data_IF_138196148673
#
_entry.id   IF_138196148673
#
_cell.length_a   1.000
_cell.length_b   1.000
_cell.length_c   1.000
_cell.angle_alpha   90.00
_cell.angle_beta   90.00
_cell.angle_gamma   90.00
#
_symmetry.space_group_name_H-M   'P 1'
#
loop_
_entity.id
_entity.type
_entity.pdbx_description
1 polymer ?
#
# COMPACT_ATOMS: atom_id res chain seq x y z
N UNK A 1 11.68 6.89 2.83
CA UNK A 1 11.51 7.50 3.99
C UNK A 1 10.22 7.88 4.10
N UNK A 2 9.09 7.76 4.96
CA UNK A 2 7.70 8.70 5.02
C UNK A 2 8.26 10.53 5.19
N UNK A 3 7.16 10.76 4.34
CA UNK A 3 7.44 12.32 4.64
C UNK A 3 7.14 13.07 5.69
N UNK A 4 7.53 14.11 6.53
CA UNK A 4 7.22 14.33 7.51
C UNK A 4 6.34 15.74 7.43
N UNK A 5 5.11 16.12 7.78
CA UNK A 5 4.39 17.61 7.99
C UNK A 5 4.73 18.15 9.11
N UNK A 6 4.96 18.92 9.16
CA UNK A 6 4.49 20.05 10.71
C UNK A 6 3.26 21.01 10.48
N UNK A 7 2.76 20.98 11.75
CA UNK A 7 1.76 21.64 11.47
C UNK A 7 2.03 22.59 12.86
N UNK A 8 1.15 24.16 12.78
CA UNK A 8 1.69 25.11 13.92
C UNK A 8 -0.09 25.29 14.56
N UNK A 9 0.42 24.73 15.51
CA UNK A 9 -1.44 24.83 16.20
C UNK A 9 -1.43 25.88 17.28
N UNK A 10 -1.98 27.13 17.16
CA UNK A 10 -2.26 28.30 17.80
C UNK A 10 -3.58 28.55 18.54
N UNK A 11 -4.19 29.15 19.57
CA UNK A 11 -5.05 29.25 20.23
C UNK A 11 -5.46 30.73 20.35
N UNK A 12 -6.49 30.86 19.52
CA UNK A 12 -7.47 32.16 20.15
C UNK A 12 -9.10 31.44 20.44
N UNK A 13 -9.60 33.20 20.93
CA UNK A 13 -11.03 33.05 21.38
C UNK A 13 -12.13 33.61 20.19
N UNK A 14 -12.56 33.02 19.15
CA UNK A 14 -13.71 33.35 17.99
C UNK A 14 -15.02 33.72 18.50
N UNK A 15 -14.96 33.75 20.09
CA UNK A 15 -16.45 34.31 21.08
C UNK A 15 -17.19 33.91 21.48
N UNK A 16 -16.29 31.90 21.30
CA UNK A 16 -17.32 31.44 22.13
C UNK A 16 -16.22 30.15 22.94
N UNK A 17 -15.32 30.97 23.56
CA UNK A 17 -14.33 30.36 24.06
C UNK A 17 -13.09 29.89 23.29
N UNK A 18 -11.49 29.39 23.91
CA UNK A 18 -10.75 29.37 23.15
C UNK A 18 -10.93 27.98 22.31
N UNK A 19 -10.32 28.20 21.06
CA UNK A 19 -10.46 27.18 20.20
C UNK A 19 -8.78 26.98 19.57
N UNK A 20 -8.25 25.47 18.92
CA UNK A 20 -6.90 25.19 18.11
C UNK A 20 -7.43 26.50 17.20
N UNK A 21 -6.94 26.37 16.31
CA UNK A 21 -6.40 26.96 14.77
C UNK A 21 -4.98 26.15 14.24
N UNK A 22 -5.52 25.29 13.19
CA UNK A 22 -4.38 24.78 12.58
C UNK A 22 -3.99 25.59 11.33
N UNK A 23 -2.51 25.89 11.10
CA UNK A 23 -2.16 26.05 10.30
C UNK A 23 -3.19 28.01 9.87
N UNK A 24 -4.04 28.53 10.90
CA UNK A 24 -4.50 29.55 11.57
C UNK A 24 -5.49 29.41 10.57
N UNK A 25 -6.36 27.94 10.26
CA UNK A 25 -7.58 27.65 10.25
C UNK A 25 -8.61 27.02 11.52
N UNK A 26 -9.22 27.96 11.95
CA UNK A 26 -10.28 27.24 12.83
C UNK A 26 -10.94 26.14 12.92
N UNK A 27 -10.44 25.22 14.20
CA UNK A 27 -10.66 23.75 14.68
C UNK A 27 -10.45 22.80 12.76
N UNK A 28 -9.72 23.22 11.92
CA UNK A 28 -9.74 22.79 10.82
C UNK A 28 -9.29 21.16 10.84
N UNK A 29 -9.95 20.57 9.74
CA UNK A 29 -10.22 18.88 9.64
C UNK A 29 -9.02 18.71 8.75
N UNK A 30 -7.84 18.31 9.83
CA UNK A 30 -6.66 17.63 9.34
C UNK A 30 -6.81 16.40 8.45
N UNK A 31 -6.49 15.47 7.44
CA UNK A 31 -6.18 14.89 6.77
C UNK A 31 -4.59 13.99 7.25
N UNK A 32 -4.64 13.32 7.87
CA UNK A 32 -3.05 12.01 7.96
C UNK A 32 -3.45 10.48 7.60
N UNK A 33 -2.61 10.73 6.86
CA UNK A 33 -2.16 9.74 5.74
C UNK A 33 -1.91 8.21 6.75
N UNK A 34 -1.84 7.03 6.17
CA UNK A 34 -1.40 5.77 7.08
C UNK A 34 0.25 5.88 6.99
N UNK A 35 0.80 5.23 7.54
CA UNK A 35 2.43 5.20 7.56
C UNK A 35 3.40 6.34 7.79
N UNK A 36 2.67 7.67 7.58
CA UNK A 36 2.96 8.98 7.42
C UNK A 36 3.51 9.57 8.70
N UNK A 37 4.74 10.34 9.32
CA UNK A 37 5.04 11.30 10.16
C UNK A 37 4.03 12.77 10.16
N UNK A 38 3.97 12.73 11.19
CA UNK A 38 3.16 14.36 11.49
C UNK A 38 3.62 14.80 12.55
N UNK A 39 3.96 16.32 12.95
CA UNK A 39 4.25 17.24 14.19
C UNK A 39 3.34 18.02 14.27
N UNK A 40 2.89 18.45 15.47
CA UNK A 40 1.71 19.11 15.90
C UNK A 40 2.72 20.46 16.95
N UNK A 41 2.89 21.66 16.57
CA UNK A 41 3.76 22.50 17.63
C UNK A 41 2.77 23.38 18.30
N UNK A 42 2.41 22.79 19.36
CA UNK A 42 0.90 23.85 19.91
C UNK A 42 1.70 24.65 21.44
N UNK A 43 0.47 25.91 21.71
CA UNK A 43 1.58 26.66 22.58
C UNK A 43 1.21 26.20 23.99
N UNK A 44 1.75 26.24 25.09
CA UNK A 44 2.33 25.85 26.20
C UNK A 44 0.82 26.40 27.23
N UNK A 45 -0.06 25.48 28.10
CA UNK A 45 -0.78 25.48 28.79
C UNK A 45 -2.07 24.91 27.73
N UNK A 46 -1.68 24.58 26.96
CA UNK A 46 -3.22 23.83 25.93
C UNK A 46 -2.74 22.54 25.46
N UNK A 47 -2.38 21.38 26.35
CA UNK A 47 -1.84 19.84 25.82
C UNK A 47 -2.81 19.45 24.52
N UNK A 48 -2.25 19.43 23.03
CA UNK A 48 -2.61 18.49 22.15
C UNK A 48 -2.60 17.12 21.99
N UNK A 49 -3.71 16.83 22.12
CA UNK A 49 -3.85 15.13 22.44
C UNK A 49 -5.16 14.31 21.21
N UNK A 50 -4.60 13.24 20.91
CA UNK A 50 -5.63 12.65 20.11
C UNK A 50 -6.62 11.53 20.54
N UNK A 51 -7.75 11.60 20.40
CA UNK A 51 -8.90 10.48 20.76
C UNK A 51 -9.59 9.68 19.61
N UNK A 52 -10.20 8.87 19.92
CA UNK A 52 -10.93 7.96 18.86
C UNK A 52 -12.41 9.09 19.28
N UNK A 53 -12.56 9.71 20.13
CA UNK A 53 -14.24 10.30 20.85
C UNK A 53 -13.91 11.60 20.56
N UNK A 54 -14.91 12.21 19.70
CA UNK A 54 -14.86 13.87 19.52
C UNK A 54 -14.34 14.60 20.87
N UNK A 55 -13.70 15.21 21.30
CA UNK A 55 -13.38 16.30 22.22
C UNK A 55 -13.08 15.26 23.29
N UNK A 56 -12.42 14.38 23.09
CA UNK A 56 -11.72 13.06 23.75
C UNK A 56 -11.95 13.17 25.22
N UNK A 57 -10.75 12.96 25.85
CA UNK A 57 -11.55 12.89 27.63
C UNK A 57 -12.72 13.83 27.92
N UNK A 58 -12.98 14.87 27.74
CA UNK A 58 -14.15 15.90 27.91
C UNK A 58 -15.48 15.34 27.66
N UNK A 59 -16.14 13.99 26.71
CA UNK A 59 -16.75 13.39 26.38
C UNK A 59 -16.88 11.83 26.40
N UNK A 60 -16.21 11.14 27.51
CA UNK A 60 -15.89 10.57 28.49
C UNK A 60 -15.03 9.13 27.12
N UNK A 61 -13.79 10.07 25.97
CA UNK A 61 -13.20 9.08 25.81
C UNK A 61 -11.76 8.98 25.92
N UNK A 62 -10.96 8.47 25.11
CA UNK A 62 -9.99 8.10 25.65
C UNK A 62 -8.17 8.60 25.13
N UNK A 63 -7.38 9.10 25.48
CA UNK A 63 -6.39 9.25 24.98
C UNK A 63 -5.57 7.97 23.61
N UNK A 64 -5.83 8.48 22.44
CA UNK A 64 -5.10 7.61 21.39
C UNK A 64 -3.74 7.84 21.60
N UNK A 65 -2.94 6.97 21.81
CA UNK A 65 -1.27 6.58 22.09
C UNK A 65 -0.88 5.74 20.79
N UNK A 66 -1.51 5.22 20.17
CA UNK A 66 -0.67 4.60 18.95
C UNK A 66 -0.01 5.18 17.61
N UNK A 67 1.53 4.97 17.95
CA UNK A 67 2.70 6.10 17.05
C UNK A 67 2.51 7.37 17.80
N UNK A 68 1.81 7.65 18.68
CA UNK A 68 1.59 9.00 19.22
C UNK A 68 2.86 9.56 19.77
N UNK A 69 3.93 10.20 19.95
CA UNK A 69 4.91 10.51 21.19
C UNK A 69 4.64 12.11 21.14
N UNK A 70 4.72 12.31 22.77
CA UNK A 70 4.70 13.45 22.98
C UNK A 70 6.64 14.34 23.51
N UNK A 71 6.80 14.92 22.66
CA UNK A 71 8.25 15.14 22.45
C UNK A 71 8.51 16.23 23.71
N UNK A 72 7.65 17.16 23.69
CA UNK A 72 7.82 18.10 24.89
C UNK A 72 6.33 18.90 25.60
N UNK A 73 6.29 19.63 25.80
CA UNK A 73 5.02 20.35 26.18
C UNK A 73 4.31 20.95 25.62
N UNK A 74 4.99 21.42 24.45
CA UNK A 74 4.56 22.24 22.96
C UNK A 74 4.63 21.08 21.78
N UNK A 75 5.10 20.09 22.10
CA UNK A 75 5.10 19.54 20.61
C UNK A 75 4.71 17.99 20.96
N UNK A 76 3.43 17.82 19.80
CA UNK A 76 3.43 15.93 20.06
C UNK A 76 3.72 15.40 18.40
N UNK A 77 4.34 14.35 18.10
CA UNK A 77 4.60 13.47 17.31
C UNK A 77 3.52 12.34 16.92
N UNK A 78 3.12 12.47 15.68
CA UNK A 78 2.19 11.02 15.56
C UNK A 78 2.46 10.50 14.07
N UNK A 79 2.90 9.28 13.80
CA UNK A 79 3.24 8.45 13.21
C UNK A 79 1.99 7.96 12.99
N UNK A 80 0.95 7.83 12.02
CA UNK A 80 -0.25 7.42 11.72
C UNK A 80 0.39 6.01 11.29
N UNK A 81 -0.77 5.18 12.22
CA UNK A 81 -0.63 3.61 12.04
C UNK A 81 -1.46 3.03 10.83
N UNK A 82 -1.07 1.73 10.01
CA UNK A 82 -1.77 1.22 9.27
C UNK A 82 -3.31 0.67 9.85
N UNK A 83 -4.52 0.91 9.22
CA UNK A 83 -5.74 1.28 9.69
C UNK A 83 -6.24 1.91 11.25
N UNK A 84 -5.66 3.00 11.48
CA UNK A 84 -5.88 3.94 12.00
C UNK A 84 -7.21 3.87 12.43
N UNK A 85 -8.43 4.20 13.37
CA UNK A 85 -9.44 4.62 13.61
C UNK A 85 -9.44 6.24 13.21
N UNK A 86 -10.65 6.71 12.71
CA UNK A 86 -10.83 7.96 12.96
C UNK A 86 -10.71 9.28 13.86
N UNK A 87 -10.08 9.78 14.05
CA UNK A 87 -9.35 10.84 14.76
C UNK A 87 -9.84 11.85 15.02
N UNK A 88 -9.61 12.65 16.05
CA UNK A 88 -9.77 13.99 16.85
C UNK A 88 -8.81 14.18 17.25
N UNK A 89 -7.99 15.42 17.14
CA UNK A 89 -7.57 16.28 18.55
C UNK A 89 -8.04 17.06 19.54
N UNK A 90 -8.10 17.56 20.43
CA UNK A 90 -8.59 17.66 21.61
C UNK A 90 -7.43 18.41 22.68
N UNK A 91 -7.38 19.61 23.36
CA UNK A 91 -6.79 19.97 24.48
C UNK A 91 -7.35 19.32 25.78
N UNK A 92 -6.35 18.26 26.29
CA UNK A 92 -6.61 17.59 27.40
C UNK A 92 -7.46 18.48 28.97
N UNK A 93 -6.91 19.90 29.22
CA UNK A 93 -7.42 20.84 29.66
C UNK A 93 -8.71 21.57 29.10
N UNK A 94 -9.14 21.59 28.52
CA UNK A 94 -10.26 22.86 28.39
C UNK A 94 -10.70 22.04 27.09
N UNK A 95 -12.65 21.86 27.22
CA UNK A 95 -13.18 21.33 26.25
C UNK A 95 -13.54 22.34 24.83
N UNK A 96 -14.13 21.46 23.89
CA UNK A 96 -14.35 21.91 22.85
C UNK A 96 -13.49 22.42 21.99
N UNK A 97 -11.95 22.89 22.33
CA UNK A 97 -10.91 23.40 21.67
C UNK A 97 -10.18 22.79 19.98
N UNK A 98 -10.77 21.32 19.95
CA UNK A 98 -10.59 20.40 19.08
C UNK A 98 -11.03 20.55 17.91
N UNK A 99 -10.72 19.82 16.86
CA UNK A 99 -11.46 19.20 15.82
C UNK A 99 -11.12 17.74 15.13
N UNK A 100 -11.42 17.47 13.60
CA UNK A 100 -11.46 16.26 13.30
C UNK A 100 -9.83 16.11 12.88
N UNK A 101 -9.71 14.78 12.96
CA UNK A 101 -8.52 14.36 11.95
C UNK A 101 -8.48 13.10 11.30
N UNK A 102 -8.76 13.09 10.21
CA UNK A 102 -9.56 11.79 9.20
C UNK A 102 -7.73 11.38 9.25
N UNK A 103 -7.66 9.83 9.33
CA UNK A 103 -6.77 8.84 9.06
C UNK A 103 -7.52 8.37 7.99
N UNK A 104 -6.62 8.20 6.60
CA UNK A 104 -6.71 7.78 5.48
C UNK A 104 -5.68 7.03 5.01
N UNK A 105 -5.96 5.79 4.21
CA UNK A 105 -5.41 4.90 3.83
C UNK A 105 -3.83 5.80 2.47
N UNK A 106 -2.66 5.61 2.60
CA UNK A 106 -1.95 6.47 1.90
C UNK A 106 -2.31 6.50 0.51
N UNK A 107 -2.92 5.30 -0.20
CA UNK A 107 -3.29 5.09 -1.41
C UNK A 107 -4.36 5.86 -1.81
N UNK A 108 -5.00 6.59 -0.97
CA UNK A 108 -6.20 7.23 -1.46
C UNK A 108 -5.91 8.47 -2.16
N UNK A 109 -6.34 8.91 -3.62
CA UNK A 109 -6.16 9.85 -4.42
C UNK A 109 -6.57 11.17 -3.28
N UNK A 110 -5.66 12.44 -3.63
CA UNK A 110 -6.04 13.16 -3.37
C UNK A 110 -5.21 13.79 -2.02
N UNK A 111 -4.94 12.98 -0.88
CA UNK A 111 -4.59 12.78 0.22
C UNK A 111 -3.69 13.78 1.04
N UNK A 112 -2.80 13.93 -0.30
CA UNK A 112 -1.31 14.22 0.20
C UNK A 112 -1.49 16.06 -0.62
N UNK A 113 -1.26 17.02 -0.18
CA UNK A 113 -1.02 18.37 -0.75
C UNK A 113 -0.39 18.23 -1.97
N UNK A 114 -1.07 18.96 -2.83
CA UNK A 114 0.20 19.11 -4.25
C UNK A 114 1.46 19.44 -3.85
N UNK A 115 2.60 18.59 -4.54
CA UNK A 115 3.79 18.38 -4.48
C UNK A 115 4.42 18.20 -2.91
N UNK A 116 4.30 17.27 -2.34
CA UNK A 116 4.31 16.12 -1.11
C UNK A 116 5.14 14.78 -1.52
N UNK A 117 4.91 14.42 -3.16
CA UNK A 117 5.70 12.91 -3.79
C UNK A 117 5.80 14.23 -5.14
N UNK A 118 7.11 13.57 -5.74
CA UNK A 118 7.25 13.68 -6.84
C UNK A 118 6.35 13.01 -7.89
N UNK A 119 5.96 13.65 -8.59
CA UNK A 119 5.13 12.90 -9.60
C UNK A 119 5.89 11.67 -9.90
N UNK A 120 4.76 10.46 -9.51
CA UNK A 120 5.14 9.02 -9.87
C UNK A 120 5.77 8.33 -8.62
N UNK A 121 5.66 9.01 -7.17
CA UNK A 121 6.72 8.31 -6.29
C UNK A 121 5.65 7.95 -5.32
N UNK A 122 4.56 6.91 -5.58
CA UNK A 122 3.95 6.28 -4.61
C UNK A 122 4.96 5.28 -3.92
N UNK A 123 4.47 5.10 -2.69
CA UNK A 123 5.16 3.90 -2.27
C UNK A 123 4.62 3.03 -2.91
N UNK A 124 6.05 2.01 -3.76
CA UNK A 124 6.08 0.83 -4.23
C UNK A 124 5.91 -0.01 -3.48
N UNK A 125 4.43 -0.67 -3.41
CA UNK A 125 4.06 -2.13 -2.35
C UNK A 125 4.73 -3.17 -3.80
N UNK A 126 6.13 -3.51 -2.86
CA UNK A 126 7.22 -4.45 -3.57
C UNK A 126 6.37 -5.70 -3.13
N UNK A 127 5.10 -6.18 -4.17
CA UNK A 127 4.77 -7.64 -3.22
C UNK A 127 5.74 -8.24 -3.89
N UNK A 128 6.84 -9.57 -3.15
CA UNK A 128 7.31 -10.05 -3.79
C UNK A 128 6.60 -11.76 -4.11
N UNK A 129 6.66 -11.17 -5.90
CA UNK A 129 5.91 -13.13 -6.38
C UNK A 129 7.35 -13.73 -5.70
N UNK A 130 6.31 -15.10 -4.86
CA UNK A 130 6.95 -15.96 -4.39
C UNK A 130 6.39 -17.04 -5.58
N UNK A 131 7.42 -17.22 -6.48
CA UNK A 131 7.61 -18.92 -7.61
C UNK A 131 6.81 -18.45 -8.34
N UNK A 132 7.10 -17.83 -9.67
CA UNK A 132 6.42 -18.64 -10.82
C UNK A 132 7.42 -19.88 -11.22
N UNK A 133 7.25 -21.00 -11.29
CA UNK A 133 8.04 -22.37 -11.77
C UNK A 133 7.02 -22.75 -12.71
N UNK A 134 7.74 -22.97 -14.70
CA UNK A 134 7.02 -23.33 -14.99
C UNK A 134 8.17 -25.13 -15.63
N UNK A 135 7.81 -26.64 -15.38
CA UNK A 135 8.29 -26.98 -15.79
C UNK A 135 7.64 -27.99 -17.24
N UNK A 136 8.74 -27.83 -18.06
CA UNK A 136 8.59 -28.21 -19.81
C UNK A 136 9.11 -29.75 -19.74
N UNK A 137 8.27 -30.78 -19.71
CA UNK A 137 8.91 -31.97 -20.48
C UNK A 137 8.22 -32.57 -21.90
N UNK A 138 9.52 -32.87 -22.07
CA UNK A 138 9.81 -33.56 -23.87
C UNK A 138 9.63 -34.66 -23.13
N UNK A 139 8.45 -35.58 -23.70
CA UNK A 139 8.20 -37.33 -23.37
C UNK A 139 9.45 -37.79 -24.61
N UNK A 140 9.48 -38.77 -23.98
CA UNK A 140 10.54 -39.30 -25.46
C UNK A 140 9.88 -40.15 -26.75
N UNK A 141 10.57 -39.78 -27.56
CA UNK A 141 10.72 -39.66 -29.20
C UNK A 141 10.79 -41.15 -28.97
N UNK A 142 9.80 -41.96 -29.72
CA UNK A 142 10.21 -43.18 -30.36
C UNK A 142 10.32 -43.31 -31.56
N UNK A 143 11.48 -43.12 -31.85
CA UNK A 143 11.95 -43.22 -33.57
C UNK A 143 12.05 -45.13 -33.54
N UNK A 144 10.98 -45.07 -34.78
CA UNK A 144 10.75 -46.24 -35.26
C UNK A 144 11.71 -46.83 -36.40
N UNK A 145 12.41 -47.25 -36.64
CA UNK A 145 13.90 -47.38 -37.53
C UNK A 145 13.06 -48.29 -38.16
N UNK A 146 13.10 -47.59 -39.68
CA UNK A 146 12.49 -48.69 -40.72
C UNK A 146 14.12 -48.91 -41.36
N UNK A 147 13.85 -50.72 -41.27
CA UNK A 147 14.52 -51.34 -41.88
C UNK A 147 15.75 -50.55 -43.00
N UNK A 148 16.29 -50.55 -43.31
CA UNK A 148 17.50 -49.61 -44.53
C UNK A 148 17.13 -50.73 -45.65
N UNK A 149 17.56 -50.22 -46.86
CA UNK A 149 17.90 -50.55 -48.33
C UNK A 149 17.86 -52.13 -48.16
N UNK A 150 16.60 -53.03 -48.48
CA UNK A 150 17.31 -54.52 -48.68
C UNK A 150 16.92 -55.13 -47.36
N UNK A 151 16.16 -54.98 -46.71
CA UNK A 151 15.76 -55.86 -45.40
C UNK A 151 14.46 -56.16 -46.04
N UNK A 152 13.43 -55.45 -46.99
CA UNK A 152 12.04 -55.74 -46.72
C UNK A 152 12.12 -56.95 -48.45
N UNK A 153 11.11 -57.64 -48.64
CA UNK A 153 10.94 -58.52 -50.21
C UNK A 153 10.87 -57.55 -50.95
N UNK A 154 11.49 -57.65 -51.99
CA UNK A 154 11.23 -56.94 -53.06
C UNK A 154 9.69 -56.80 -53.62
N UNK A 155 9.03 -55.37 -53.78
CA UNK A 155 7.56 -55.58 -54.07
C UNK A 155 6.44 -55.31 -52.92
N UNK A 156 6.81 -55.26 -51.80
CA UNK A 156 6.25 -54.61 -50.47
C UNK A 156 5.48 -53.34 -50.65
N UNK A 157 6.79 -52.72 -50.80
CA UNK A 157 6.12 -51.26 -50.42
C UNK A 157 6.62 -50.42 -51.93
N UNK A 158 5.43 -49.31 -52.65
CA UNK A 158 5.73 -49.01 -53.63
C UNK A 158 7.05 -47.50 -53.77
N UNK A 159 7.56 -47.42 -54.45
CA UNK A 159 8.60 -47.01 -54.54
C UNK A 159 8.72 -45.69 -54.28
N UNK A 160 9.45 -45.31 -53.21
CA UNK A 160 9.23 -43.82 -52.46
C UNK A 160 8.33 -43.42 -51.03
N UNK A 161 8.11 -44.79 -50.45
CA UNK A 161 6.85 -45.09 -49.76
C UNK A 161 7.78 -45.37 -48.24
N UNK A 162 8.89 -44.85 -47.98
CA UNK A 162 9.36 -44.61 -46.66
C UNK A 162 8.69 -43.58 -45.77
N UNK A 163 7.15 -43.61 -45.23
CA UNK A 163 6.81 -42.80 -44.11
C UNK A 163 7.37 -43.52 -43.08
N UNK A 164 8.71 -42.41 -42.41
CA UNK A 164 8.86 -42.92 -41.06
C UNK A 164 7.63 -41.42 -40.33
N UNK A 165 7.31 -42.35 -39.92
CA UNK A 165 6.44 -42.24 -38.19
C UNK A 165 6.96 -41.97 -37.18
N UNK A 166 7.03 -40.73 -36.91
CA UNK A 166 7.53 -40.52 -35.40
C UNK A 166 6.47 -40.37 -34.92
N UNK A 167 5.97 -40.92 -33.44
CA UNK A 167 5.15 -40.04 -32.70
C UNK A 167 6.07 -39.72 -31.62
N UNK A 168 5.57 -38.41 -31.44
CA UNK A 168 5.82 -37.40 -30.16
C UNK A 168 4.80 -37.78 -29.88
N UNK A 169 5.14 -38.52 -28.34
CA UNK A 169 4.46 -38.06 -27.18
C UNK A 169 4.32 -37.06 -26.31
N UNK A 170 2.98 -36.34 -26.29
CA UNK A 170 3.22 -34.84 -26.74
C UNK A 170 3.61 -34.09 -25.09
N UNK A 171 3.89 -32.99 -25.37
CA UNK A 171 4.27 -32.28 -25.32
C UNK A 171 3.70 -31.56 -23.93
N UNK A 172 3.93 -31.39 -22.11
CA UNK A 172 3.27 -31.66 -21.56
C UNK A 172 4.02 -30.66 -20.67
N UNK A 173 3.16 -29.20 -20.92
CA UNK A 173 3.71 -27.64 -19.77
C UNK A 173 2.63 -27.53 -18.50
N UNK A 174 3.37 -27.94 -17.40
CA UNK A 174 2.84 -27.58 -16.16
C UNK A 174 3.52 -26.44 -15.70
N UNK A 175 2.36 -25.02 -15.94
CA UNK A 175 2.88 -23.31 -15.57
C UNK A 175 1.97 -23.76 -14.11
N UNK A 176 2.37 -23.53 -12.76
CA UNK A 176 1.79 -23.26 -11.59
C UNK A 176 2.27 -21.50 -11.16
N UNK A 177 1.19 -20.65 -10.95
CA UNK A 177 0.95 -19.48 -10.56
C UNK A 177 1.48 -19.23 -8.98
N UNK A 178 2.35 -18.60 -7.93
CA UNK A 178 2.37 -18.57 -6.98
C UNK A 178 1.24 -17.64 -6.55
N UNK A 179 0.93 -17.49 -5.51
CA UNK A 179 -0.28 -16.72 -4.60
C UNK A 179 0.02 -15.06 -4.95
N UNK A 180 -0.54 -14.51 -6.00
CA UNK A 180 -0.78 -13.11 -6.57
C UNK A 180 -1.05 -12.28 -5.49
N UNK A 181 -0.35 -11.72 -4.42
CA UNK A 181 -1.05 -10.23 -4.24
C UNK A 181 -1.13 -9.34 -4.82
N UNK A 182 -2.43 -8.93 -4.88
CA UNK A 182 -2.35 -7.86 -5.75
C UNK A 182 -1.50 -6.68 -5.52
N UNK A 183 -0.69 -5.86 -6.85
CA UNK A 183 -0.15 -4.96 -7.22
C UNK A 183 -0.76 -4.04 -7.33
N UNK A 184 -1.28 -2.90 -6.52
CA UNK A 184 -2.73 -1.89 -7.02
C UNK A 184 -1.68 -0.88 -7.24
N UNK A 185 -0.98 -0.44 -8.11
CA UNK A 185 -0.39 0.59 -8.60
C UNK A 185 -1.54 1.53 -8.78
N UNK A 186 -1.66 2.72 -8.12
CA UNK A 186 -2.28 3.68 -8.04
C UNK A 186 -1.48 4.82 -8.97
N UNK A 187 -1.40 5.16 -9.93
CA UNK A 187 -0.67 5.68 -10.46
C UNK A 187 -1.05 6.26 -11.79
N UNK A 188 -1.22 6.99 -12.81
CA UNK A 188 -1.45 7.60 -14.32
C UNK A 188 0.18 7.97 -14.60
N UNK A 189 0.95 7.15 -15.15
CA UNK A 189 2.05 7.54 -16.27
C UNK A 189 3.12 6.74 -15.68
N UNK A 190 3.50 5.51 -15.40
CA UNK A 190 4.68 5.32 -16.14
C UNK A 190 4.95 4.13 -16.99
N UNK A 191 4.50 3.71 -18.37
CA UNK A 191 4.42 2.65 -19.38
C UNK A 191 6.65 3.12 -19.41
N UNK A 192 6.74 2.12 -18.75
CA UNK A 192 8.33 1.69 -19.77
C UNK A 192 8.03 0.63 -20.69
#
# INVERSE_FOLDING_TARGET
MSAIRTFTVTVANPGSGNRYYIDGVLQETVNLAEGYTYVFNYPAGHPFKFSTTSDGTHSGGVEYTTGVTHNSSTKVTIVVADSAPQLYYYCSLHPYMGGQANTVSSDSWGMLNYGHNTWGSQDDVVTTLTGLSATTAVGTPTAFHETGWGADTWGFEGWGGANTIITLPGLTATTAVGDLTAVIRPGWGTLN
#
